data_IF_132965524931
#
_entry.id   IF_132965524931
#
_cell.length_a   1.000
_cell.length_b   1.000
_cell.length_c   1.000
_cell.angle_alpha   90.00
_cell.angle_beta   90.00
_cell.angle_gamma   90.00
#
_symmetry.space_group_name_H-M   'P 1'
#
loop_
_entity.id
_entity.type
_entity.pdbx_description
1 polymer ?
#
# COMPACT_ATOMS: atom_id res chain seq x y z
N UNK A 1 15.77 -10.96 2.05
CA UNK A 1 15.96 -10.02 0.82
C UNK A 1 17.78 -10.25 0.20
N UNK A 2 17.99 -9.61 -0.86
CA UNK A 2 18.96 -10.27 -2.03
C UNK A 2 20.06 -9.26 -1.43
N UNK A 3 21.25 -9.93 -1.53
CA UNK A 3 22.61 -8.71 -1.14
C UNK A 3 22.58 -7.67 -2.58
N UNK A 4 21.72 -8.29 -3.63
CA UNK A 4 22.22 -6.70 -4.38
C UNK A 4 21.09 -6.06 -4.20
N UNK A 5 19.86 -6.30 -3.80
CA UNK A 5 19.00 -5.30 -3.29
C UNK A 5 19.33 -4.26 -2.06
N UNK A 6 19.80 -4.85 -1.64
CA UNK A 6 21.21 -3.82 -0.37
C UNK A 6 21.52 -3.34 -0.75
N UNK A 7 22.17 -3.59 -2.02
CA UNK A 7 23.44 -2.25 -2.23
C UNK A 7 22.25 -1.32 -3.41
N UNK A 8 21.35 -1.18 -3.96
CA UNK A 8 20.42 -0.21 -4.81
C UNK A 8 19.43 -0.05 -3.96
N UNK A 9 19.18 -0.02 -2.33
CA UNK A 9 18.35 0.29 -1.59
C UNK A 9 18.80 2.08 -1.34
N UNK A 10 20.14 2.41 -1.10
CA UNK A 10 19.92 3.81 -0.79
C UNK A 10 19.76 4.34 -2.14
N UNK A 11 20.15 4.47 -3.43
CA UNK A 11 19.43 4.44 -4.68
C UNK A 11 18.13 4.80 -4.21
N UNK A 12 16.82 3.86 -4.66
CA UNK A 12 15.62 4.11 -4.17
C UNK A 12 14.90 5.55 -3.55
N UNK A 13 16.28 5.05 -2.20
CA UNK A 13 15.92 6.08 -0.92
C UNK A 13 15.63 7.34 -1.90
N UNK A 14 17.08 7.25 -2.54
CA UNK A 14 17.35 8.80 -2.77
C UNK A 14 16.59 9.44 -3.99
N UNK A 15 16.42 8.48 -4.89
CA UNK A 15 15.34 8.57 -5.83
C UNK A 15 13.74 9.36 -5.40
N UNK A 16 13.31 8.15 -4.54
CA UNK A 16 12.04 8.90 -3.75
C UNK A 16 11.66 10.40 -3.08
N UNK A 17 13.13 10.48 -2.64
CA UNK A 17 13.09 11.98 -1.95
C UNK A 17 13.54 12.59 -2.49
N UNK A 18 13.80 12.58 -3.89
CA UNK A 18 13.48 13.44 -5.38
C UNK A 18 12.60 14.06 -5.71
N UNK A 19 11.72 12.83 -5.70
CA UNK A 19 10.05 13.00 -6.58
C UNK A 19 8.91 12.88 -5.17
N UNK A 20 9.10 13.59 -4.06
CA UNK A 20 7.94 13.39 -2.85
C UNK A 20 6.16 13.19 -4.03
N UNK A 21 6.47 14.18 -4.80
CA UNK A 21 5.64 15.11 -5.61
C UNK A 21 4.90 13.93 -6.57
N UNK A 22 5.62 13.15 -7.18
CA UNK A 22 4.84 12.10 -7.96
C UNK A 22 4.67 10.84 -7.38
N UNK A 23 3.24 10.71 -7.35
CA UNK A 23 2.45 9.56 -6.45
C UNK A 23 3.46 8.18 -7.19
N UNK A 24 3.19 8.05 -8.86
CA UNK A 24 3.60 7.04 -9.78
C UNK A 24 5.45 6.66 -9.23
N UNK A 25 6.40 7.29 -9.23
CA UNK A 25 7.98 7.23 -8.76
C UNK A 25 7.67 6.71 -7.16
N UNK A 26 7.11 7.62 -6.04
CA UNK A 26 6.62 6.55 -4.90
C UNK A 26 6.09 5.24 -4.86
N UNK A 27 4.72 5.16 -5.67
CA UNK A 27 4.30 3.73 -5.89
C UNK A 27 5.35 2.99 -6.61
N UNK A 28 6.27 2.64 -7.64
CA UNK A 28 6.77 1.90 -7.82
C UNK A 28 8.26 2.09 -7.18
N UNK A 29 8.67 3.15 -6.32
CA UNK A 29 9.54 2.32 -5.55
C UNK A 29 8.70 1.41 -4.51
N UNK A 30 7.83 2.18 -3.72
CA UNK A 30 7.09 0.85 -2.58
C UNK A 30 7.03 -0.40 -3.32
N UNK A 31 6.94 -0.87 -4.46
CA UNK A 31 6.75 -2.55 -5.07
C UNK A 31 7.84 -3.05 -5.54
N UNK A 32 8.88 -1.86 -5.40
CA UNK A 32 10.75 -2.63 -5.73
C UNK A 32 10.92 -2.91 -3.96
N UNK A 33 10.42 -2.18 -3.04
CA UNK A 33 10.74 -2.88 -2.08
C UNK A 33 9.62 -3.96 -1.27
N UNK A 34 8.45 -3.63 -1.82
CA UNK A 34 7.78 -5.23 -1.19
C UNK A 34 8.13 -6.09 -2.17
N UNK A 35 8.73 -6.06 -3.29
CA UNK A 35 8.97 -7.63 -3.78
C UNK A 35 10.29 -8.03 -3.39
N UNK A 36 11.32 -7.45 -2.51
CA UNK A 36 12.21 -7.90 -1.67
C UNK A 36 12.35 -7.83 -0.20
N UNK A 37 11.24 -7.86 0.27
CA UNK A 37 10.63 -8.46 1.58
C UNK A 37 10.55 -7.18 2.39
N UNK A 38 10.80 -6.07 1.75
CA UNK A 38 11.26 -4.95 2.69
C UNK A 38 9.74 -4.22 2.94
N UNK A 39 8.73 -4.50 3.86
CA UNK A 39 7.78 -4.40 3.75
C UNK A 39 7.54 -3.05 4.66
N UNK A 40 8.10 -2.54 5.62
CA UNK A 40 7.85 -1.57 6.51
C UNK A 40 7.98 -0.32 5.55
N UNK A 41 9.37 -0.50 4.71
CA UNK A 41 9.67 0.68 3.98
C UNK A 41 8.96 0.82 2.85
N UNK A 42 8.25 -0.50 1.94
CA UNK A 42 7.20 -0.53 1.15
C UNK A 42 6.10 0.22 1.64
N UNK A 43 4.96 -0.21 3.04
CA UNK A 43 4.24 0.61 3.61
C UNK A 43 4.61 2.32 3.44
N UNK A 44 5.40 2.98 3.82
CA UNK A 44 5.59 4.06 4.45
C UNK A 44 5.64 4.71 2.77
N UNK A 45 6.39 4.47 1.48
CA UNK A 45 6.38 5.33 0.00
C UNK A 45 5.02 4.78 -0.16
N UNK A 46 4.03 3.92 -0.01
CA UNK A 46 2.91 3.94 -0.28
C UNK A 46 1.95 4.33 0.02
N UNK A 47 2.58 4.68 1.35
CA UNK A 47 1.63 5.88 1.78
C UNK A 47 1.80 7.22 2.22
N UNK A 48 3.36 7.33 1.68
CA UNK A 48 3.23 9.00 0.60
C UNK A 48 3.01 9.20 -0.52
N UNK A 49 2.77 7.86 -1.55
CA UNK A 49 2.03 7.91 -2.54
C UNK A 49 0.73 8.14 -2.87
N UNK A 50 0.23 8.28 -1.77
CA UNK A 50 -1.60 8.20 -1.26
C UNK A 50 -1.86 9.92 -1.36
N UNK A 51 -1.24 10.22 -0.59
CA UNK A 51 -1.07 11.69 0.58
C UNK A 51 -0.37 12.41 -1.46
N UNK A 52 -0.10 12.29 -2.23
CA UNK A 52 0.64 12.69 -3.38
C UNK A 52 -0.36 12.50 -4.13
N UNK A 53 -1.19 11.62 -4.48
CA UNK A 53 -1.95 11.56 -5.77
C UNK A 53 -2.95 12.31 -5.48
N UNK A 54 -3.77 12.89 -6.24
CA UNK A 54 -4.71 13.65 -6.68
C UNK A 54 -5.99 13.07 -6.73
N UNK A 55 -7.83 13.33 -6.02
CA UNK A 55 -8.69 12.68 -6.26
C UNK A 55 -8.80 12.49 -7.75
N UNK A 56 -9.87 11.24 -8.17
CA UNK A 56 -10.08 10.31 -7.55
C UNK A 56 -8.46 9.34 -6.99
N UNK A 57 -8.47 8.63 -6.16
CA UNK A 57 -7.40 8.14 -5.62
C UNK A 57 -7.53 6.78 -6.13
N UNK A 58 -6.22 5.88 -6.18
CA UNK A 58 -6.33 4.85 -6.51
C UNK A 58 -6.55 3.81 -4.73
N UNK A 59 -7.14 2.83 -4.87
CA UNK A 59 -7.02 1.20 -3.63
C UNK A 59 -5.74 0.61 -3.67
N UNK A 60 -4.77 0.32 -4.58
CA UNK A 60 -4.23 0.01 -5.01
C UNK A 60 -3.14 0.05 -3.56
N UNK A 61 -2.52 1.19 -3.20
CA UNK A 61 -1.92 1.82 -2.04
C UNK A 61 -2.17 0.81 -0.78
N UNK A 62 -3.27 1.12 -0.46
CA UNK A 62 -3.48 0.36 1.03
C UNK A 62 -4.14 -1.13 0.66
N UNK A 63 -4.00 -1.48 -0.49
CA UNK A 63 -4.87 -3.02 -0.75
C UNK A 63 -3.48 -3.54 -0.93
N UNK A 64 -2.46 -3.04 -1.44
CA UNK A 64 -1.19 -3.86 -1.01
C UNK A 64 -0.92 -3.74 0.39
N UNK A 65 -0.72 -2.53 1.26
CA UNK A 65 -0.30 -2.47 2.89
C UNK A 65 -1.03 -3.39 3.46
N UNK A 66 -2.32 -3.73 3.06
CA UNK A 66 -3.17 -4.77 3.69
C UNK A 66 -2.56 -6.05 3.40
N UNK A 67 -1.87 -6.34 2.58
CA UNK A 67 -1.20 -7.87 1.88
C UNK A 67 0.60 -8.02 2.54
N UNK A 68 1.06 -6.47 3.58
CA UNK A 68 1.67 -6.59 3.82
C UNK A 68 2.56 -7.23 5.21
N UNK A 69 0.88 -6.68 5.99
CA UNK A 69 0.92 -6.72 7.54
C UNK A 69 1.12 -8.39 8.11
N UNK A 70 0.31 -8.93 7.18
CA UNK A 70 0.32 -10.23 7.58
C UNK A 70 2.03 -10.84 7.85
N UNK A 71 2.32 -10.26 6.86
CA UNK A 71 3.81 -10.99 6.65
C UNK A 71 4.97 -10.39 8.01
N UNK A 72 4.00 -9.22 8.59
CA UNK A 72 5.21 -8.92 9.74
C UNK A 72 4.23 -9.37 10.96
N UNK A 73 3.22 -10.32 10.48
CA UNK A 73 2.57 -10.64 11.74
C UNK A 73 1.38 -9.78 13.01
N UNK A 74 0.85 -8.53 12.07
CA UNK A 74 0.44 -7.45 12.23
C UNK A 74 -1.09 -7.85 11.93
N UNK A 75 -2.26 -8.47 12.45
CA UNK A 75 -3.17 -8.57 11.48
C UNK A 75 -4.53 -7.72 11.20
N UNK A 76 -3.65 -6.77 12.97
CA UNK A 76 -5.28 -5.55 13.18
C UNK A 76 -4.93 -4.51 12.45
N UNK A 77 -3.29 -4.24 11.59
CA UNK A 77 -3.01 -3.33 10.87
C UNK A 77 -3.83 -3.48 9.67
N UNK A 78 -3.67 -4.67 9.08
CA UNK A 78 -4.03 -5.03 8.06
C UNK A 78 -5.44 -5.14 7.53
N UNK A 79 -6.25 -5.43 9.13
CA UNK A 79 -7.87 -5.06 8.39
C UNK A 79 -7.65 -3.44 8.39
N UNK A 80 -6.97 -2.46 9.15
CA UNK A 80 -7.27 -1.31 8.79
C UNK A 80 -7.16 -0.72 7.66
N UNK A 81 -5.96 -1.45 6.90
CA UNK A 81 -5.62 -1.06 5.59
C UNK A 81 -6.69 -1.37 5.35
N UNK A 82 -7.43 -2.66 5.08
CA UNK A 82 -8.70 -2.96 4.15
C UNK A 82 -9.57 -1.89 4.30
N UNK A 83 -10.02 -1.65 5.44
CA UNK A 83 -10.94 -0.33 5.77
C UNK A 83 -10.52 0.56 5.21
N UNK A 84 -9.39 1.20 5.15
CA UNK A 84 -9.33 2.28 4.52
C UNK A 84 -9.38 1.87 2.63
N UNK A 85 -9.07 1.34 1.79
CA UNK A 85 -9.61 0.54 0.49
C UNK A 85 -10.87 0.84 0.70
N UNK A 86 -11.82 0.44 1.57
CA UNK A 86 -13.62 0.85 1.91
C UNK A 86 -13.78 2.15 1.52
N UNK A 87 -12.79 3.04 2.51
CA UNK A 87 -12.90 4.37 2.90
C UNK A 87 -12.79 5.35 1.18
N UNK A 88 -11.99 4.76 0.82
CA UNK A 88 -11.27 5.39 -0.76
C UNK A 88 -12.36 5.61 -1.84
N UNK A 89 -12.97 3.38 -2.32
CA UNK A 89 -14.11 3.64 -2.66
C UNK A 89 -15.36 4.52 -2.60
N UNK A 90 -15.38 4.56 -1.17
CA UNK A 90 -16.77 5.25 -0.98
C UNK A 90 -16.60 6.90 -0.97
N UNK A 91 -14.79 7.35 -0.97
CA UNK A 91 -15.25 9.41 -0.62
C UNK A 91 -14.66 9.45 -1.96
N UNK A 92 -13.95 9.26 -2.85
CA UNK A 92 -12.79 9.25 -4.11
C UNK A 92 -14.05 9.06 -5.42
N UNK A 93 -14.67 7.98 -5.13
CA UNK A 93 -15.53 6.91 -6.26
C UNK A 93 -17.23 6.93 -5.88
N UNK A 94 -17.75 7.12 -4.85
CA UNK A 94 -18.84 7.32 -4.62
C UNK A 94 -19.36 5.32 -4.99
N UNK A 95 -18.47 4.87 -4.74
CA UNK A 95 -18.25 3.08 -4.57
C UNK A 95 -18.34 2.41 -3.62
N UNK A 96 -20.26 2.14 -3.60
CA UNK A 96 -20.45 1.53 -2.49
C UNK A 96 -20.79 0.31 -1.48
N UNK A 97 -20.89 -0.54 -2.92
CA UNK A 97 -21.61 -1.88 -2.68
C UNK A 97 -20.95 -2.63 -3.85
N UNK A 98 -21.32 -3.82 -4.45
CA UNK A 98 -20.58 -4.81 -5.61
C UNK A 98 -19.59 -5.28 -5.38
N UNK A 99 -19.17 -6.59 -5.91
CA UNK A 99 -18.11 -7.20 -5.57
C UNK A 99 -16.93 -6.84 -5.48
N UNK A 100 -16.37 -5.96 -5.79
CA UNK A 100 -15.23 -5.33 -5.14
C UNK A 100 -14.92 -4.88 -3.94
N UNK A 101 -16.07 -4.52 -2.86
CA UNK A 101 -16.51 -4.05 -2.43
C UNK A 101 -16.95 -5.08 -1.07
N UNK A 102 -17.42 -5.90 -1.56
CA UNK A 102 -18.05 -7.08 -0.72
C UNK A 102 -16.53 -8.49 -0.65
N UNK A 103 -15.89 -8.40 -1.65
CA UNK A 103 -13.93 -9.00 -1.44
C UNK A 103 -13.25 -8.44 -0.78
N UNK A 104 -13.34 -7.02 -0.51
CA UNK A 104 -12.59 -6.57 0.69
C UNK A 104 -13.17 -6.61 2.52
N UNK A 105 -14.64 -6.45 2.19
CA UNK A 105 -15.03 -7.31 3.09
C UNK A 105 -14.75 -8.93 3.80
N UNK A 106 -14.94 -9.65 3.22
CA UNK A 106 -14.50 -10.80 2.81
C UNK A 106 -12.88 -11.40 3.54
N UNK A 107 -12.01 -10.50 3.02
CA UNK A 107 -10.68 -10.27 3.74
C UNK A 107 -10.37 -9.86 4.98
N UNK A 108 -11.31 -9.02 5.45
CA UNK A 108 -11.28 -8.52 6.57
C UNK A 108 -11.84 -9.60 7.36
N UNK A 109 -13.11 -10.32 7.42
CA UNK A 109 -13.52 -11.20 8.23
C UNK A 109 -12.41 -12.32 8.44
N UNK A 110 -12.16 -12.96 7.14
CA UNK A 110 -10.81 -13.70 7.33
C UNK A 110 -9.46 -13.54 8.19
N UNK A 111 -9.01 -12.09 8.43
CA UNK A 111 -8.33 -11.65 9.15
C UNK A 111 -8.79 -11.62 11.04
N UNK A 112 -10.22 -11.87 11.28
CA UNK A 112 -10.40 -11.84 12.18
C UNK A 112 -11.09 -12.79 13.07
N UNK A 113 -11.16 -14.26 11.88
CA UNK A 113 -10.66 -15.35 12.56
C UNK A 113 -9.33 -16.11 13.10
#
# INVERSE_FOLDING_TARGET
MSSYFTSVKKDYVTYAQNHLDDWRALFSVANSFSQNCAYEEAITYWELAYQAQEKPRYTDYHGSIALCYPRLNDKANAIKAYQKVLQVLKDDWDYKFGVHVDTIKEKINKLTE
#
